data_IF_361089846072
#
_entry.id   IF_361089846072
#
_cell.length_a   1.000
_cell.length_b   1.000
_cell.length_c   1.000
_cell.angle_alpha   90.00
_cell.angle_beta   90.00
_cell.angle_gamma   90.00
#
_symmetry.space_group_name_H-M   'P 1'
#
loop_
_entity.id
_entity.type
_entity.pdbx_description
1 polymer ?
#
# COMPACT_ATOMS: atom_id res chain seq x y z
N UNK A 1 -14.17 4.95 -2.02
CA UNK A 1 -14.81 3.36 -2.44
C UNK A 1 -13.32 2.45 -2.07
N UNK A 2 -13.58 1.11 -2.59
CA UNK A 2 -12.97 -0.03 -2.49
C UNK A 2 -12.31 -0.25 -3.67
N UNK A 3 -11.17 -0.44 -3.07
CA UNK A 3 -10.39 -1.33 -4.33
C UNK A 3 -9.40 -2.28 -4.40
N UNK A 4 -9.34 -3.01 -5.20
CA UNK A 4 -8.32 -4.44 -5.50
C UNK A 4 -6.82 -3.98 -5.92
N UNK A 5 -5.52 -4.21 -5.38
CA UNK A 5 -4.67 -4.13 -5.97
C UNK A 5 -4.41 -5.10 -6.99
N UNK A 6 -3.80 -4.25 -8.53
CA UNK A 6 -3.53 -4.74 -9.83
C UNK A 6 -2.10 -5.10 -9.68
N UNK A 7 -1.02 -4.00 -9.54
CA UNK A 7 0.21 -4.28 -9.87
C UNK A 7 0.72 -3.35 -8.46
N UNK A 8 1.90 -3.95 -8.33
CA UNK A 8 3.26 -3.01 -7.33
C UNK A 8 4.42 -2.68 -8.00
N UNK A 9 4.78 -1.66 -8.69
CA UNK A 9 6.51 -1.57 -8.68
C UNK A 9 6.99 -1.36 -7.53
N UNK A 10 8.27 -1.26 -7.44
CA UNK A 10 9.03 -0.55 -6.46
C UNK A 10 10.24 -0.99 -6.66
N UNK A 11 11.31 -0.03 -6.66
CA UNK A 11 12.79 0.39 -7.08
C UNK A 11 13.44 1.02 -5.67
N UNK A 12 14.12 0.13 -5.51
CA UNK A 12 15.25 0.89 -3.67
C UNK A 12 16.28 1.05 -4.75
N UNK A 13 16.47 2.33 -4.17
CA UNK A 13 18.07 3.11 -4.88
C UNK A 13 18.12 2.80 -6.71
N UNK A 14 17.33 2.60 -6.76
CA UNK A 14 17.28 2.85 -8.21
C UNK A 14 17.16 1.14 -9.10
N UNK A 15 17.24 0.21 -7.96
CA UNK A 15 17.07 -1.04 -8.56
C UNK A 15 15.50 -1.72 -8.31
N UNK A 16 14.91 -2.17 -9.20
CA UNK A 16 13.53 -2.77 -9.39
C UNK A 16 13.61 -4.11 -8.41
N UNK A 17 12.81 -4.08 -7.57
CA UNK A 17 12.18 -5.36 -7.10
C UNK A 17 11.75 -6.38 -7.61
N UNK A 18 12.43 -7.23 -8.25
CA UNK A 18 11.36 -8.16 -9.24
C UNK A 18 10.86 -9.20 -8.27
N UNK A 19 10.70 -9.55 -6.95
CA UNK A 19 10.10 -10.08 -6.33
C UNK A 19 8.62 -9.73 -6.03
N UNK A 20 7.87 -8.73 -6.75
CA UNK A 20 6.53 -8.23 -6.98
C UNK A 20 5.82 -8.73 -8.40
N UNK A 21 6.79 -9.46 -9.42
CA UNK A 21 6.37 -9.64 -10.39
C UNK A 21 5.20 -10.99 -10.33
N UNK A 22 4.65 -11.08 -9.11
CA UNK A 22 3.29 -12.04 -9.06
C UNK A 22 2.32 -10.94 -8.15
N UNK A 23 1.09 -10.68 -8.82
CA UNK A 23 0.20 -9.85 -8.11
C UNK A 23 -0.04 -9.92 -7.06
N UNK A 24 0.64 -8.88 -5.75
CA UNK A 24 -0.41 -9.14 -4.39
C UNK A 24 -1.24 -8.98 -4.15
N UNK A 25 -1.38 -9.83 -3.04
CA UNK A 25 -2.87 -9.97 -2.67
C UNK A 25 -3.02 -8.25 -1.59
N UNK A 26 -4.42 -7.88 -2.22
CA UNK A 26 -4.52 -6.24 -1.26
C UNK A 26 -5.79 -5.51 -2.04
N UNK A 27 -5.89 -4.55 -0.41
CA UNK A 27 -7.08 -3.69 -0.81
C UNK A 27 -6.86 -2.21 -0.16
N UNK A 28 -7.19 -1.60 -0.91
CA UNK A 28 -7.52 -0.14 -0.24
C UNK A 28 -8.68 0.50 -0.69
N UNK A 29 -9.00 1.17 1.25
CA UNK A 29 -10.58 1.87 0.72
C UNK A 29 -10.24 3.38 1.18
N UNK A 30 -10.66 4.11 0.35
CA UNK A 30 -10.81 5.50 0.64
C UNK A 30 -12.07 5.36 0.70
N UNK A 31 -12.39 5.90 1.98
CA UNK A 31 -13.58 6.99 2.52
C UNK A 31 -13.36 8.35 2.61
N UNK A 32 -14.81 9.22 2.72
CA UNK A 32 -14.59 10.45 2.74
C UNK A 32 -13.39 11.42 3.72
N UNK A 33 -12.86 10.49 4.25
CA UNK A 33 -11.99 10.91 5.81
C UNK A 33 -10.59 10.11 5.98
N UNK A 34 -10.84 8.85 5.62
CA UNK A 34 -9.81 7.62 6.36
C UNK A 34 -9.73 7.31 4.53
N UNK A 35 -7.77 7.27 4.30
CA UNK A 35 -7.30 6.19 3.41
C UNK A 35 -6.64 4.91 4.49
N UNK A 36 -7.16 4.06 3.77
CA UNK A 36 -6.72 2.83 4.45
C UNK A 36 -6.22 1.32 3.50
N UNK A 37 -4.98 1.22 3.59
CA UNK A 37 -4.26 0.16 2.74
C UNK A 37 -3.48 -1.04 3.40
N UNK A 38 -3.90 -2.14 2.97
CA UNK A 38 -3.30 -3.17 3.16
C UNK A 38 -3.18 -4.12 2.32
N UNK A 39 -1.89 -4.84 2.14
CA UNK A 39 -1.49 -5.66 1.20
C UNK A 39 -0.14 -6.59 1.65
N UNK A 40 -0.26 -7.91 1.18
CA UNK A 40 0.91 -8.64 1.00
C UNK A 40 1.27 -9.07 0.08
N UNK A 41 2.66 -9.79 0.45
CA UNK A 41 3.30 -10.86 -1.04
C UNK A 41 2.37 -11.98 -1.47
N UNK A 42 2.50 -12.39 -2.43
CA UNK A 42 1.82 -13.34 -2.76
C UNK A 42 2.63 -14.95 -2.41
N UNK A 43 3.19 -14.92 -2.07
CA UNK A 43 4.29 -16.00 -1.48
C UNK A 43 4.27 -16.53 -0.32
N UNK A 44 3.73 -15.82 0.68
CA UNK A 44 3.55 -16.25 2.00
C UNK A 44 3.27 -17.46 2.33
N UNK A 45 3.65 -17.91 3.37
CA UNK A 45 3.34 -19.34 3.97
C UNK A 45 3.26 -19.24 5.27
N UNK A 46 2.31 -20.18 6.28
CA UNK A 46 1.74 -19.81 7.26
C UNK A 46 3.03 -20.65 7.59
N UNK A 47 3.42 -19.88 9.42
CA UNK A 47 4.28 -20.27 10.08
C UNK A 47 4.08 -20.34 11.40
N UNK A 48 4.44 -20.97 12.88
CA UNK A 48 4.86 -20.41 13.56
C UNK A 48 6.03 -19.79 14.78
N UNK A 49 6.90 -20.29 14.05
CA UNK A 49 8.32 -19.63 14.66
C UNK A 49 8.45 -18.55 14.56
N UNK A 50 9.04 -18.00 15.26
CA UNK A 50 9.53 -16.10 15.11
C UNK A 50 9.91 -15.98 13.91
N UNK A 51 10.79 -16.66 13.13
CA UNK A 51 11.72 -16.34 12.10
C UNK A 51 10.11 -16.60 11.06
N UNK A 52 9.15 -16.86 11.36
CA UNK A 52 8.43 -17.49 10.26
C UNK A 52 7.19 -16.01 10.70
N UNK A 53 6.74 -15.64 11.52
CA UNK A 53 6.39 -14.76 12.02
C UNK A 53 7.00 -13.34 11.53
N UNK A 54 8.34 -13.14 11.69
CA UNK A 54 8.77 -12.57 11.32
C UNK A 54 8.90 -11.72 9.39
N UNK A 55 8.78 -13.05 8.80
CA UNK A 55 8.40 -12.73 7.25
C UNK A 55 7.41 -12.96 7.32
N UNK A 56 6.29 -12.70 7.53
CA UNK A 56 4.90 -13.04 7.87
C UNK A 56 4.78 -11.03 7.56
N UNK A 57 5.44 -10.76 8.71
CA UNK A 57 5.17 -9.04 9.19
C UNK A 57 6.22 -8.35 8.16
N UNK A 58 7.52 -9.14 7.75
CA UNK A 58 8.39 -8.20 6.48
C UNK A 58 7.67 -8.32 4.79
N UNK A 59 6.25 -8.85 5.16
CA UNK A 59 5.88 -9.01 3.68
C UNK A 59 4.55 -8.49 3.67
N UNK A 60 4.06 -7.58 4.85
CA UNK A 60 3.28 -7.05 5.08
C UNK A 60 2.99 -5.77 4.64
N UNK A 61 2.08 -4.73 4.81
CA UNK A 61 1.97 -2.99 4.13
C UNK A 61 0.70 -2.89 4.86
N UNK A 62 0.23 -2.23 5.96
CA UNK A 62 -0.77 -2.25 6.53
C UNK A 62 -0.36 -0.98 6.91
N UNK A 63 -1.49 0.33 6.63
CA UNK A 63 -1.34 1.80 7.45
C UNK A 63 -2.84 2.35 6.98
N UNK A 64 -3.42 3.06 8.06
CA UNK A 64 -4.51 4.09 7.53
C UNK A 64 -4.30 5.48 9.00
N UNK A 65 -5.26 6.26 8.38
CA UNK A 65 -5.05 7.64 9.33
C UNK A 65 -6.30 8.26 7.81
N UNK A 66 -6.22 9.66 8.62
CA UNK A 66 -6.88 11.00 7.49
C UNK A 66 -6.13 11.09 6.26
N UNK A 67 -6.54 11.23 5.28
CA UNK A 67 -5.90 12.02 4.69
C UNK A 67 -6.60 13.43 3.77
N UNK A 68 -5.84 13.96 2.76
CA UNK A 68 -6.40 15.06 2.27
C UNK A 68 -5.81 15.23 0.51
N UNK A 69 -6.45 15.65 0.32
CA UNK A 69 -5.91 15.97 -1.80
C UNK A 69 -5.70 17.64 -1.63
N UNK A 70 -4.42 17.42 -2.29
CA UNK A 70 -3.45 18.75 -2.90
C UNK A 70 -3.44 18.73 -4.52
N UNK A 71 -4.04 19.09 -4.75
CA UNK A 71 -3.67 19.01 -6.93
C UNK A 71 -4.09 17.46 -7.16
N UNK A 72 -3.55 16.78 -7.71
CA UNK A 72 -2.70 15.69 -8.15
C UNK A 72 -2.29 15.05 -7.28
N UNK A 73 -2.39 15.10 -6.06
CA UNK A 73 -1.68 14.81 -5.01
C UNK A 73 -2.72 14.00 -4.20
N UNK A 74 -2.88 12.82 -3.12
CA UNK A 74 -3.03 12.11 -2.02
C UNK A 74 -1.66 12.94 -0.88
N UNK A 75 -2.26 13.29 0.29
CA UNK A 75 -1.53 13.40 1.13
C UNK A 75 -1.92 12.83 2.73
N UNK A 76 -1.51 11.48 3.14
CA UNK A 76 -2.17 10.79 4.17
C UNK A 76 -1.38 10.95 5.11
N UNK A 77 -1.86 10.98 6.12
CA UNK A 77 -1.10 11.65 7.75
C UNK A 77 -1.40 9.85 8.85
N UNK A 78 -0.82 9.05 8.19
CA UNK A 78 -1.02 7.93 9.42
C UNK A 78 -0.92 8.13 10.48
N UNK A 79 -2.13 7.83 11.51
CA UNK A 79 -2.11 7.02 13.18
C UNK A 79 -2.31 6.04 13.28
N UNK A 80 -2.21 4.90 12.59
CA UNK A 80 -1.91 3.49 12.91
C UNK A 80 -1.42 2.93 11.85
N UNK A 81 -0.13 2.08 11.98
CA UNK A 81 0.82 1.23 10.92
C UNK A 81 1.25 0.33 11.32
N UNK A 82 1.29 -0.75 10.60
CA UNK A 82 2.65 -2.28 10.75
C UNK A 82 3.88 -1.45 10.76
N UNK A 83 4.18 -0.40 10.41
CA UNK A 83 5.48 0.29 11.15
C UNK A 83 5.41 1.64 11.89
N UNK A 84 6.07 1.59 13.16
CA UNK A 84 6.17 2.92 14.11
C UNK A 84 6.35 4.03 12.76
N UNK A 85 7.45 3.91 11.94
CA UNK A 85 8.38 5.01 11.07
C UNK A 85 7.16 5.90 10.32
N UNK A 86 5.92 5.58 10.06
CA UNK A 86 4.89 6.25 9.31
C UNK A 86 3.82 6.93 10.33
N UNK A 87 3.90 6.69 11.66
CA UNK A 87 2.78 7.33 12.00
C UNK A 87 3.22 8.71 12.68
N UNK A 88 2.70 9.72 12.97
CA UNK A 88 2.53 11.16 12.76
C UNK A 88 3.66 12.04 11.32
N UNK A 89 3.60 10.63 10.23
CA UNK A 89 4.33 11.76 8.84
C UNK A 89 3.62 11.59 7.57
N UNK A 90 3.44 12.78 7.42
CA UNK A 90 3.35 12.71 5.65
C UNK A 90 3.62 11.71 4.85
N UNK A 91 2.86 10.73 4.05
CA UNK A 91 2.65 10.06 3.17
C UNK A 91 2.27 10.26 2.01
N UNK A 92 2.81 11.43 1.02
CA UNK A 92 2.16 11.95 -0.19
C UNK A 92 2.39 10.98 -1.49
N UNK A 93 0.89 10.71 -2.51
CA UNK A 93 1.01 9.77 -3.17
C UNK A 93 0.82 10.98 -4.66
N UNK A 94 1.61 10.58 -5.86
CA UNK A 94 0.74 11.62 -6.94
C UNK A 94 -0.91 10.57 -7.43
N UNK A 95 -1.52 11.19 -7.84
CA UNK A 95 -2.99 10.43 -7.80
C UNK A 95 -3.54 10.68 -9.40
N UNK A 96 -3.23 9.38 -10.00
CA UNK A 96 -4.23 9.38 -11.28
C UNK A 96 -5.42 8.48 -10.94
N UNK A 97 -6.29 8.74 -12.16
CA UNK A 97 -7.63 8.77 -12.05
C UNK A 97 -8.00 8.51 -13.13
N UNK A 98 -8.69 7.08 -13.73
CA UNK A 98 -8.82 6.83 -14.95
C UNK A 98 -10.05 5.54 -15.14
N UNK A 99 -11.08 6.07 -15.36
CA UNK A 99 -12.60 5.76 -14.82
C UNK A 99 -12.58 4.96 -13.25
N UNK A 100 -12.42 3.43 -13.67
CA UNK A 100 -12.38 2.44 -12.96
C UNK A 100 -10.96 2.05 -11.96
N UNK A 101 -9.90 2.97 -12.37
CA UNK A 101 -8.45 2.54 -12.28
C UNK A 101 -8.14 3.62 -11.61
N UNK A 102 -6.99 3.51 -10.22
CA UNK A 102 -6.63 4.63 -9.58
C UNK A 102 -4.84 4.20 -9.70
N UNK A 103 -4.10 5.05 -9.80
CA UNK A 103 -2.64 4.67 -9.87
C UNK A 103 -2.09 6.13 -8.87
N UNK A 104 -1.49 5.36 -7.74
CA UNK A 104 -0.66 5.96 -6.18
C UNK A 104 0.91 5.91 -6.67
N UNK A 105 1.39 6.95 -7.35
CA UNK A 105 2.99 6.74 -7.18
C UNK A 105 3.29 7.66 -6.21
N UNK A 106 4.99 7.23 -6.03
CA UNK A 106 5.43 8.25 -4.72
C UNK A 106 6.78 8.80 -5.03
N UNK A 107 7.11 10.09 -4.94
CA UNK A 107 8.63 10.16 -4.99
C UNK A 107 9.64 9.26 -4.26
N UNK A 108 10.81 9.84 -4.86
CA UNK A 108 11.89 9.49 -3.38
C UNK A 108 11.94 9.10 -1.86
N UNK A 109 11.54 8.38 -1.19
CA UNK A 109 11.34 8.49 0.58
C UNK A 109 12.08 7.14 0.89
N UNK A 110 12.29 7.74 2.25
CA UNK A 110 13.19 6.11 3.27
C UNK A 110 12.05 5.04 2.99
N UNK A 111 13.30 4.07 2.91
CA UNK A 111 12.13 2.84 3.07
C UNK A 111 11.95 2.45 4.18
N UNK A 112 10.54 2.37 4.73
CA UNK A 112 10.10 2.15 6.03
C UNK A 112 10.87 0.35 7.05
N UNK A 113 11.77 -0.17 5.92
CA UNK A 113 11.88 -1.40 6.67
C UNK A 113 13.70 -1.74 6.65
N UNK A 114 14.14 -0.35 6.24
CA UNK A 114 15.35 0.20 6.15
C UNK A 114 15.28 1.44 5.57
N UNK A 115 15.21 2.65 6.46
CA UNK A 115 15.49 4.46 6.41
C UNK A 115 16.82 4.69 5.88
N UNK A 116 18.10 4.04 5.74
CA UNK A 116 18.95 4.30 5.38
C UNK A 116 18.52 4.15 3.73
N UNK A 117 17.86 3.35 3.08
CA UNK A 117 18.01 3.22 1.28
C UNK A 117 16.26 4.34 1.08
N UNK A 118 16.68 4.15 0.04
CA UNK A 118 15.31 5.27 -0.81
C UNK A 118 14.30 4.09 -1.80
N UNK A 119 13.07 4.27 -1.52
CA UNK A 119 11.82 3.43 -1.97
C UNK A 119 10.76 4.98 -3.20
N UNK A 120 10.89 4.50 -4.28
CA UNK A 120 10.12 4.75 -5.28
C UNK A 120 9.16 3.71 -5.39
N UNK A 121 7.71 3.95 -5.36
CA UNK A 121 6.69 3.05 -5.39
C UNK A 121 5.55 3.72 -6.49
N UNK A 122 5.27 2.24 -7.44
CA UNK A 122 3.79 3.21 -8.34
C UNK A 122 2.85 1.54 -8.04
N UNK A 123 1.71 2.19 -7.74
CA UNK A 123 0.73 1.27 -7.54
C UNK A 123 -0.53 1.35 -8.16
N UNK A 124 -0.94 -0.16 -8.76
CA UNK A 124 -2.40 0.05 -9.54
C UNK A 124 -3.81 -0.48 -8.94
N UNK A 125 -5.00 0.15 -8.78
CA UNK A 125 -5.56 -0.19 -8.59
C UNK A 125 -6.81 -0.57 -9.26
N UNK A 126 -7.90 -1.49 -9.09
CA UNK A 126 -9.60 -1.23 -9.57
C UNK A 126 -10.24 -1.79 -8.72
N UNK A 127 -11.02 -0.39 -8.76
CA UNK A 127 -12.21 -0.04 -8.11
C UNK A 127 -12.78 -1.35 -7.85
N UNK A 128 -13.78 -1.56 -6.99
CA UNK A 128 -14.77 -3.10 -6.95
C UNK A 128 -15.87 -2.64 -7.10
N UNK A 129 -16.46 -2.77 -7.92
CA UNK A 129 -17.90 -2.13 -7.55
C UNK A 129 -18.87 -3.52 -7.04
N UNK A 130 -20.38 -2.54 -6.48
CA UNK A 130 -20.09 -3.55 -5.57
C UNK A 130 -20.99 -4.91 -5.53
N UNK A 131 -20.57 -5.82 -4.89
CA UNK A 131 -20.47 -7.10 -4.31
C UNK A 131 -21.58 -7.38 -3.65
N UNK A 132 -22.66 -7.79 -4.81
CA UNK A 132 -23.81 -8.38 -4.52
C UNK A 132 -23.72 -9.27 -3.39
N UNK A 133 -24.07 -8.72 -1.96
CA UNK A 133 -24.08 -9.01 -0.68
C UNK A 133 -24.99 -9.94 -0.55
N UNK A 134 -25.35 -11.34 -1.06
CA UNK A 134 -26.11 -12.21 -0.44
C UNK A 134 -26.21 -12.01 1.14
N UNK A 135 -27.20 -11.36 1.64
CA UNK A 135 -27.40 -11.44 2.86
C UNK A 135 -27.29 -13.29 3.34
N UNK A 136 -26.41 -13.81 4.25
CA UNK A 136 -26.33 -15.05 4.56
C UNK A 136 -27.71 -15.26 5.95
#
# INVERSE_FOLDING_TARGET
>A
GTYKLVSIKAEIDGKLRDDRSKPPHGYLMITPKYYAVFYTRQDRKFGTSDADKAALWESLTAFTGPYRIEGKKIVISPDVSYNEIFNGTHQTRDLELNGGRITLSSGPRPYGRDPSKKIVLRQEWERIESVNCHPM
#
